data_IF_817529283195
#
_entry.id   IF_817529283195
#
_cell.length_a   1.000
_cell.length_b   1.000
_cell.length_c   1.000
_cell.angle_alpha   90.00
_cell.angle_beta   90.00
_cell.angle_gamma   90.00
#
_symmetry.space_group_name_H-M   'P 1'
#
loop_
_entity.id
_entity.type
_entity.pdbx_description
1 polymer ?
#
# COMPACT_ATOMS: atom_id res chain seq x y z
N UNK A 1 -15.50 -6.81 31.86
CA UNK A 1 -14.13 -6.11 32.61
C UNK A 1 -13.22 -5.10 31.37
N UNK A 2 -12.65 -5.55 30.29
CA UNK A 2 -12.22 -4.71 29.69
C UNK A 2 -12.88 -3.44 29.27
N UNK A 3 -14.53 -4.05 29.01
CA UNK A 3 -15.55 -2.68 28.70
C UNK A 3 -16.00 -1.46 29.87
N UNK A 4 -15.45 -2.57 30.93
CA UNK A 4 -15.85 -1.47 32.65
C UNK A 4 -14.50 -0.14 32.18
N UNK A 5 -12.99 -1.19 31.99
CA UNK A 5 -12.00 -0.02 31.84
C UNK A 5 -11.97 0.99 31.15
N UNK A 6 -12.72 0.53 29.52
CA UNK A 6 -12.91 1.68 28.88
C UNK A 6 -13.59 2.72 29.34
N UNK A 7 -14.56 2.21 29.97
CA UNK A 7 -15.52 3.08 30.40
C UNK A 7 -15.43 4.07 31.63
N UNK A 8 -13.96 3.98 32.33
CA UNK A 8 -12.95 4.41 33.23
C UNK A 8 -12.08 5.26 32.34
N UNK A 9 -12.05 5.45 30.97
CA UNK A 9 -10.62 5.58 30.25
C UNK A 9 -9.25 5.06 30.81
N UNK A 10 -9.15 3.81 30.76
CA UNK A 10 -8.05 2.89 31.58
C UNK A 10 -7.36 2.35 30.51
N UNK A 11 -7.55 3.24 29.30
CA UNK A 11 -6.64 2.18 28.30
C UNK A 11 -5.40 1.60 27.84
N UNK A 12 -4.32 2.56 28.78
CA UNK A 12 -3.37 1.43 28.81
C UNK A 12 -3.36 0.47 29.57
N UNK A 13 -4.11 -0.07 30.49
CA UNK A 13 -4.59 -1.12 31.47
C UNK A 13 -5.51 -2.25 30.26
N UNK A 14 -5.87 -2.11 29.67
CA UNK A 14 -7.23 -2.60 28.65
C UNK A 14 -5.91 -2.99 27.83
N UNK A 15 -4.90 -2.39 27.15
CA UNK A 15 -3.97 -3.30 25.97
C UNK A 15 -3.24 -4.23 27.34
N UNK A 16 -2.65 -3.63 28.45
CA UNK A 16 -1.38 -4.71 29.36
C UNK A 16 -2.71 -6.19 28.92
N UNK A 17 -4.08 -5.93 29.62
CA UNK A 17 -4.96 -7.19 29.93
C UNK A 17 -4.78 -7.76 28.09
N UNK A 18 -5.10 -7.38 27.12
CA UNK A 18 -5.27 -7.72 25.92
C UNK A 18 -3.84 -8.82 25.44
N UNK A 19 -2.56 -8.08 26.19
CA UNK A 19 -1.38 -8.53 25.79
C UNK A 19 -1.73 -9.94 26.21
N UNK A 20 -2.52 -10.24 27.45
CA UNK A 20 -2.00 -11.83 27.44
C UNK A 20 -3.41 -12.85 27.42
N UNK A 21 -4.18 -11.81 27.47
CA UNK A 21 -5.80 -12.38 27.07
C UNK A 21 -5.81 -12.80 25.61
N UNK A 22 -5.61 -12.00 24.79
CA UNK A 22 -5.31 -12.43 23.37
C UNK A 22 -4.74 -13.35 22.67
N UNK A 23 -3.68 -13.81 23.22
CA UNK A 23 -2.84 -15.01 22.15
C UNK A 23 -3.68 -16.55 22.70
N UNK A 24 -4.16 -16.26 23.82
CA UNK A 24 -5.22 -17.36 24.88
C UNK A 24 -6.30 -17.97 23.26
N UNK A 25 -6.72 -17.17 22.57
CA UNK A 25 -7.81 -17.63 21.40
C UNK A 25 -6.96 -18.20 20.46
N UNK A 26 -6.35 -18.37 20.01
CA UNK A 26 -5.33 -18.58 18.72
C UNK A 26 -5.82 -19.79 18.22
N UNK A 27 -6.52 -20.68 19.07
CA UNK A 27 -6.92 -22.58 19.08
C UNK A 27 -8.16 -21.78 18.82
N UNK A 28 -9.07 -20.98 19.05
CA UNK A 28 -10.49 -20.70 18.58
C UNK A 28 -10.56 -19.16 18.61
N UNK A 29 -9.82 -18.86 17.70
CA UNK A 29 -10.23 -17.12 16.74
C UNK A 29 -11.82 -16.89 16.68
N UNK A 30 -12.76 -17.58 16.32
CA UNK A 30 -13.98 -16.94 16.32
C UNK A 30 -14.19 -17.12 17.61
N UNK A 31 -13.95 -17.10 19.13
CA UNK A 31 -14.46 -16.66 19.82
C UNK A 31 -14.24 -15.35 20.17
N UNK A 32 -12.83 -14.68 19.70
CA UNK A 32 -13.13 -13.17 19.07
C UNK A 32 -13.68 -12.36 18.72
N UNK A 33 -13.61 -13.41 17.38
CA UNK A 33 -14.02 -12.66 16.41
C UNK A 33 -15.14 -11.94 16.13
N UNK A 34 -16.26 -13.35 16.51
CA UNK A 34 -17.40 -13.12 16.73
C UNK A 34 -18.30 -12.35 17.94
N UNK A 35 -16.95 -12.12 18.70
CA UNK A 35 -17.76 -11.26 20.35
C UNK A 35 -17.61 -9.49 19.89
N UNK A 36 -19.07 -9.23 20.02
CA UNK A 36 -19.40 -7.89 19.58
C UNK A 36 -18.68 -6.83 20.84
N UNK A 37 -18.88 -7.31 21.99
CA UNK A 37 -18.25 -6.81 22.96
C UNK A 37 -16.61 -6.42 22.99
N UNK A 38 -15.76 -7.54 22.15
CA UNK A 38 -14.14 -7.22 21.74
C UNK A 38 -14.15 -6.73 21.01
N UNK A 39 -15.45 -6.46 19.88
CA UNK A 39 -15.05 -5.34 18.77
C UNK A 39 -15.19 -4.36 19.50
N UNK A 40 -16.22 -3.52 19.94
CA UNK A 40 -16.55 -2.03 20.76
C UNK A 40 -15.20 -2.05 21.46
N UNK A 41 -14.27 -2.73 22.20
CA UNK A 41 -13.51 -2.90 23.09
C UNK A 41 -12.17 -1.74 22.06
N UNK A 42 -12.15 -3.11 20.66
CA UNK A 42 -11.45 -2.78 19.72
C UNK A 42 -10.98 -1.10 19.43
N UNK A 43 -12.56 -0.57 19.09
CA UNK A 43 -12.65 0.49 18.60
C UNK A 43 -12.74 1.40 19.47
N UNK A 44 -13.25 1.29 20.79
CA UNK A 44 -12.99 2.32 21.44
C UNK A 44 -11.22 2.48 21.79
N UNK A 45 -10.74 1.57 21.46
CA UNK A 45 -9.08 1.47 21.55
C UNK A 45 -8.58 2.48 20.79
N UNK A 46 -8.95 2.22 19.49
CA UNK A 46 -8.59 3.12 18.04
C UNK A 46 -9.19 4.73 18.14
N UNK A 47 -10.18 4.87 18.93
CA UNK A 47 -10.22 6.13 18.91
C UNK A 47 -10.36 6.70 20.01
N UNK A 48 -9.67 6.01 21.17
CA UNK A 48 -9.11 6.49 22.20
C UNK A 48 -8.22 8.06 22.41
N UNK A 49 -7.01 8.47 21.24
CA UNK A 49 -6.62 9.47 21.07
C UNK A 49 -7.47 10.47 21.35
N UNK A 50 -8.94 10.46 20.09
CA UNK A 50 -9.58 11.55 19.49
C UNK A 50 -10.00 11.90 21.03
N UNK A 51 -10.37 10.97 21.81
CA UNK A 51 -11.50 11.59 22.83
C UNK A 51 -10.53 12.13 24.24
N UNK A 52 -9.01 12.03 24.39
CA UNK A 52 -8.40 12.52 24.70
C UNK A 52 -8.19 14.53 24.87
N UNK A 53 -8.06 14.27 23.35
CA UNK A 53 -7.77 15.79 22.89
C UNK A 53 -9.22 16.35 22.86
N UNK A 54 -11.00 15.82 23.45
CA UNK A 54 -11.76 16.69 23.48
C UNK A 54 -11.42 16.68 24.90
N UNK A 55 -10.78 15.91 26.06
CA UNK A 55 -10.84 16.35 27.25
C UNK A 55 -9.41 17.88 27.35
N UNK A 56 -8.65 17.61 26.96
CA UNK A 56 -7.73 18.67 26.95
C UNK A 56 -7.39 19.68 25.79
N UNK A 57 -7.48 20.74 26.24
CA UNK A 57 -7.54 22.04 25.69
C UNK A 57 -6.96 21.74 24.15
N UNK A 58 -7.75 22.30 22.92
CA UNK A 58 -7.64 22.37 21.66
C UNK A 58 -5.94 22.93 21.32
N UNK A 59 -4.82 23.28 21.85
CA UNK A 59 -3.47 23.89 21.81
C UNK A 59 -2.28 23.23 20.94
N UNK A 60 -2.64 21.76 21.04
CA UNK A 60 -1.81 21.03 20.32
C UNK A 60 -2.10 20.13 19.15
N UNK A 61 -2.10 20.57 18.50
CA UNK A 61 -1.96 19.52 17.23
C UNK A 61 -1.60 17.99 17.43
N UNK A 62 -2.39 17.25 17.68
CA UNK A 62 -2.11 16.20 18.39
C UNK A 62 -1.36 15.12 16.88
N UNK A 63 0.22 14.88 17.15
CA UNK A 63 0.58 14.16 15.86
C UNK A 63 0.21 12.72 15.45
N UNK A 64 -1.02 12.38 14.70
CA UNK A 64 -1.34 11.20 14.51
C UNK A 64 0.35 10.57 14.32
N UNK A 65 0.79 8.85 15.10
CA UNK A 65 -0.51 8.26 15.62
C UNK A 65 -0.14 8.86 17.36
N UNK A 66 -1.11 8.94 17.80
CA UNK A 66 -1.42 9.58 19.48
C UNK A 66 -1.03 7.96 20.28
N UNK A 67 -0.93 8.39 21.28
CA UNK A 67 -0.12 7.69 22.82
C UNK A 67 -0.68 6.21 22.33
N UNK A 68 -2.31 6.10 22.68
CA UNK A 68 -2.99 4.84 23.03
C UNK A 68 -2.49 4.24 21.66
N UNK A 69 -2.68 4.43 20.50
CA UNK A 69 -2.45 4.12 19.42
C UNK A 69 -0.80 3.37 19.43
N UNK A 70 -0.37 4.27 19.26
CA UNK A 70 1.16 3.82 19.52
C UNK A 70 1.76 2.83 20.43
N UNK A 71 0.78 2.30 21.89
CA UNK A 71 1.05 1.26 22.80
C UNK A 71 0.21 0.49 22.14
N UNK A 72 -1.07 0.31 21.47
CA UNK A 72 -1.42 0.01 20.90
C UNK A 72 -0.61 -1.54 19.51
N UNK A 73 0.16 -0.53 19.30
CA UNK A 73 1.05 -0.66 17.96
C UNK A 73 2.38 -1.79 18.46
N UNK A 74 2.78 -1.06 19.33
CA UNK A 74 3.96 -1.94 20.30
C UNK A 74 3.15 -3.41 21.06
N UNK A 75 1.96 -3.39 21.41
CA UNK A 75 1.67 -4.89 21.89
C UNK A 75 1.47 -5.71 20.54
N UNK A 76 1.18 -5.03 19.55
CA UNK A 76 1.30 -6.03 18.14
C UNK A 76 2.52 -6.48 18.04
N UNK A 77 3.46 -5.66 17.84
CA UNK A 77 4.82 -5.98 17.67
C UNK A 77 5.31 -7.10 18.68
N UNK A 78 5.39 -6.69 20.00
CA UNK A 78 5.43 -7.67 21.13
C UNK A 78 4.85 -9.11 20.55
N UNK A 79 3.71 -8.99 20.13
CA UNK A 79 3.02 -10.37 20.06
C UNK A 79 3.80 -11.20 19.06
N UNK A 80 3.79 -10.49 18.15
CA UNK A 80 4.81 -10.63 16.56
C UNK A 80 6.49 -11.05 16.70
N UNK A 81 7.03 -10.08 17.80
CA UNK A 81 8.10 -10.83 17.78
C UNK A 81 8.43 -12.03 19.21
N UNK A 82 7.73 -12.08 20.15
CA UNK A 82 7.35 -12.74 21.05
C UNK A 82 6.47 -13.85 21.02
N UNK A 83 6.30 -14.63 19.39
CA UNK A 83 5.10 -15.56 19.22
C UNK A 83 5.71 -16.63 20.10
N UNK A 84 6.51 -17.23 20.32
CA UNK A 84 7.56 -18.34 21.16
C UNK A 84 7.08 -18.38 22.20
N UNK A 85 6.72 -17.30 23.20
CA UNK A 85 6.46 -17.34 24.39
C UNK A 85 4.75 -17.62 24.09
N UNK A 86 4.11 -17.88 23.13
CA UNK A 86 2.89 -18.46 22.95
C UNK A 86 2.66 -19.97 22.63
N UNK A 87 3.90 -20.52 22.73
CA UNK A 87 3.93 -22.21 21.90
C UNK A 87 3.75 -21.82 20.20
N UNK A 88 4.19 -20.85 19.68
CA UNK A 88 4.20 -20.66 18.23
C UNK A 88 5.56 -20.96 17.48
N UNK A 89 5.13 -21.37 16.46
CA UNK A 89 6.76 -22.12 15.25
C UNK A 89 6.68 -20.80 14.76
N UNK A 90 5.75 -19.78 14.30
CA UNK A 90 6.05 -18.69 13.72
C UNK A 90 4.66 -17.46 14.02
N UNK A 91 5.01 -16.07 13.78
CA UNK A 91 4.10 -15.42 14.03
C UNK A 91 2.50 -15.30 13.36
N UNK A 92 2.43 -16.01 12.43
CA UNK A 92 1.60 -15.78 11.44
C UNK A 92 0.29 -16.46 11.80
N UNK A 93 -0.35 -17.20 13.18
CA UNK A 93 -1.36 -16.82 13.84
C UNK A 93 -1.93 -15.96 14.05
N UNK A 94 -0.85 -15.47 14.98
CA UNK A 94 -1.34 -14.19 15.84
C UNK A 94 -1.04 -12.90 14.39
N UNK A 95 -0.75 -13.08 13.52
CA UNK A 95 -0.96 -11.79 12.13
C UNK A 95 -2.31 -11.84 11.64
N UNK A 96 -2.63 -13.40 11.49
CA UNK A 96 -3.73 -13.43 11.06
C UNK A 96 -5.12 -13.01 11.67
N UNK A 97 -5.00 -13.47 12.75
CA UNK A 97 -5.97 -13.36 14.40
C UNK A 97 -6.14 -11.72 13.77
N UNK A 98 -5.12 -10.88 14.04
CA UNK A 98 -5.08 -9.19 14.13
C UNK A 98 -5.14 -8.70 13.43
N UNK A 99 -5.06 -9.18 12.25
CA UNK A 99 -5.33 -8.59 10.59
C UNK A 99 -6.87 -9.04 10.62
N UNK A 100 -7.77 -10.24 11.31
CA UNK A 100 -8.99 -10.05 10.93
C UNK A 100 -9.94 -9.44 11.50
N UNK A 101 -9.38 -8.96 13.21
CA UNK A 101 -9.87 -8.50 14.25
C UNK A 101 -9.79 -6.65 13.33
N UNK A 102 -8.54 -6.25 13.24
CA UNK A 102 -8.88 -5.07 12.43
C UNK A 102 -9.29 -4.46 11.23
N UNK A 103 -9.61 -5.77 10.18
CA UNK A 103 -10.21 -5.48 8.97
C UNK A 103 -11.96 -5.12 9.45
N UNK A 104 -12.59 -6.05 10.66
CA UNK A 104 -13.56 -5.58 11.02
C UNK A 104 -13.88 -4.00 11.86
N UNK A 105 -12.79 -4.06 12.57
CA UNK A 105 -13.35 -2.35 12.91
C UNK A 105 -12.56 -1.48 12.19
N UNK A 106 -11.83 -1.95 10.74
CA UNK A 106 -11.63 -0.85 10.03
C UNK A 106 -12.50 -0.24 9.55
N UNK A 107 -13.72 -0.85 9.10
CA UNK A 107 -15.38 -0.31 8.68
C UNK A 107 -15.53 0.32 9.38
N UNK A 108 -15.06 1.20 10.32
CA UNK A 108 -15.57 1.63 11.54
C UNK A 108 -14.35 3.10 11.85
N UNK A 109 -13.54 2.55 11.91
CA UNK A 109 -11.79 3.60 12.49
C UNK A 109 -10.77 3.22 11.38
N UNK A 110 -10.83 3.49 9.95
CA UNK A 110 -9.99 3.30 9.24
C UNK A 110 -8.68 3.66 9.21
N UNK A 111 -8.51 4.87 9.32
CA UNK A 111 -7.10 5.49 9.77
C UNK A 111 -6.07 4.76 10.87
N UNK A 112 -6.95 4.59 12.09
CA UNK A 112 -6.39 3.92 13.21
C UNK A 112 -6.55 1.94 12.77
N UNK A 113 -7.03 1.69 12.11
CA UNK A 113 -6.95 -0.12 11.97
C UNK A 113 -5.58 -0.01 11.07
N UNK A 114 -5.66 1.36 9.79
CA UNK A 114 -4.50 0.73 8.72
C UNK A 114 -3.44 1.06 9.52
N UNK A 115 -3.00 2.14 10.46
CA UNK A 115 -2.01 2.28 11.20
C UNK A 115 -1.49 0.76 12.26
N UNK A 116 -2.50 0.17 12.34
CA UNK A 116 -1.92 -0.61 13.32
C UNK A 116 -2.10 -2.03 12.47
N UNK A 117 -2.58 -2.05 11.21
CA UNK A 117 -2.18 -3.20 10.00
C UNK A 117 -0.98 -3.19 9.78
N UNK A 118 -0.74 -1.97 9.42
CA UNK A 118 1.00 -1.29 8.64
C UNK A 118 2.29 -2.50 9.31
N UNK A 119 1.95 -2.54 11.32
CA UNK A 119 2.91 -3.11 11.59
C UNK A 119 2.81 -4.28 11.72
N UNK A 120 1.58 -4.77 11.23
CA UNK A 120 1.49 -6.62 11.13
C UNK A 120 2.13 -6.57 9.50
N UNK A 121 1.62 -5.94 8.51
CA UNK A 121 2.35 -6.05 7.49
C UNK A 121 3.63 -5.93 6.98
N UNK A 122 4.18 -5.25 8.04
CA UNK A 122 5.87 -4.66 7.31
C UNK A 122 6.68 -6.02 7.71
N UNK A 123 6.21 -7.20 8.82
CA UNK A 123 6.44 -8.31 9.16
C UNK A 123 6.23 -9.25 8.23
N UNK A 124 4.48 -9.23 8.03
CA UNK A 124 3.89 -10.11 6.76
C UNK A 124 4.84 -10.03 5.44
N UNK A 125 5.55 -9.30 4.77
CA UNK A 125 6.32 -8.96 4.04
C UNK A 125 7.21 -9.97 3.58
N UNK A 126 8.14 -10.30 4.66
CA UNK A 126 8.84 -11.14 4.38
C UNK A 126 8.76 -12.19 4.55
N UNK A 127 7.39 -12.78 5.23
CA UNK A 127 6.96 -13.99 5.09
C UNK A 127 6.34 -14.99 4.03
N UNK A 128 6.29 -15.10 3.09
CA UNK A 128 5.17 -15.82 2.17
C UNK A 128 4.16 -16.17 2.52
N UNK A 129 3.96 -17.25 3.35
CA UNK A 129 2.89 -17.72 4.16
C UNK A 129 1.87 -16.51 4.28
N UNK A 130 2.05 -15.34 5.84
CA UNK A 130 1.60 -14.44 6.19
C UNK A 130 1.37 -13.51 5.25
N UNK A 131 2.00 -13.08 3.92
CA UNK A 131 1.46 -12.27 2.70
C UNK A 131 0.57 -12.72 2.11
N UNK A 132 0.92 -13.82 1.69
CA UNK A 132 -0.71 -14.74 1.33
C UNK A 132 -1.95 -14.26 2.04
N UNK A 133 -2.13 -14.73 2.94
CA UNK A 133 -2.88 -15.04 4.02
C UNK A 133 -3.49 -12.86 4.49
N UNK A 134 -2.62 -12.74 4.39
CA UNK A 134 -2.83 -11.11 4.65
C UNK A 134 -3.69 -10.45 2.89
N UNK A 135 -2.95 -10.83 1.94
CA UNK A 135 -3.83 -10.33 1.21
C UNK A 135 -4.96 -10.73 0.70
N UNK A 136 -5.41 -11.79 1.10
CA UNK A 136 -6.84 -13.04 1.18
C UNK A 136 -8.02 -11.52 2.23
N UNK A 137 -7.06 -11.83 3.29
CA UNK A 137 -7.86 -11.20 4.34
C UNK A 137 -8.42 -9.21 3.84
N UNK A 138 -7.51 -8.56 3.10
CA UNK A 138 -7.79 -7.35 2.91
C UNK A 138 -7.94 -7.36 1.77
N UNK A 139 -8.22 -8.54 0.74
CA UNK A 139 -9.44 -8.85 -0.16
C UNK A 139 -10.81 -9.01 -0.06
N UNK A 140 -10.49 -9.72 1.15
CA UNK A 140 -12.26 -9.74 1.68
C UNK A 140 -12.79 -8.46 2.00
N UNK A 141 -11.85 -7.69 3.29
CA UNK A 141 -11.95 -6.55 3.51
C UNK A 141 -12.90 -5.51 2.40
N UNK A 142 -11.89 -5.32 1.39
CA UNK A 142 -12.67 -4.49 0.09
C UNK A 142 -13.61 -5.08 -0.80
N UNK A 143 -14.00 -6.33 -0.94
CA UNK A 143 -15.21 -6.81 -1.23
C UNK A 143 -16.46 -6.55 -0.02
N UNK A 144 -16.14 -6.73 1.42
CA UNK A 144 -17.31 -6.12 2.22
C UNK A 144 -17.52 -4.34 2.39
N UNK A 145 -16.13 -3.71 2.39
CA UNK A 145 -16.51 -2.25 2.40
C UNK A 145 -17.46 -1.80 0.72
N UNK A 146 -16.85 -2.67 -0.55
CA UNK A 146 -17.67 -2.44 -1.66
C UNK A 146 -19.12 -2.56 -1.61
N UNK A 147 -19.59 -3.58 -1.07
CA UNK A 147 -20.95 -3.77 -0.69
C UNK A 147 -22.05 -3.21 0.06
N UNK A 148 -20.80 -2.66 1.19
CA UNK A 148 -21.37 -1.48 2.46
C UNK A 148 -21.88 -0.25 1.70
N UNK A 149 -20.76 0.27 0.65
CA UNK A 149 -21.20 1.12 -0.21
C UNK A 149 -22.36 1.18 -0.89
N UNK A 150 -22.40 0.32 -2.28
CA UNK A 150 -23.46 -0.60 -2.87
C UNK A 150 -24.90 -0.40 -2.20
N UNK A 151 -25.14 -0.80 -0.82
CA UNK A 151 -26.19 -0.74 -0.01
C UNK A 151 -26.84 0.60 0.32
N UNK A 152 -26.01 1.27 0.30
CA UNK A 152 -26.04 2.63 1.16
C UNK A 152 -26.46 3.81 -0.26
N UNK A 153 -26.01 3.62 -1.85
CA UNK A 153 -26.30 4.24 -2.86
C UNK A 153 -27.39 3.37 -3.15
N UNK A 154 -28.13 2.24 -2.97
CA UNK A 154 -29.39 1.62 -3.62
C UNK A 154 -30.69 2.63 -3.33
N UNK A 155 -30.35 3.75 -1.76
CA UNK A 155 -31.67 4.60 -1.67
C UNK A 155 -31.11 6.24 -2.60
N UNK A 156 -30.10 6.55 -2.96
CA UNK A 156 -30.20 7.55 -3.70
C UNK A 156 -29.36 7.82 -5.02
N UNK A 157 -30.09 8.64 -6.15
CA UNK A 157 -29.86 8.20 -7.19
C UNK A 157 -29.08 9.76 -7.52
N UNK A 158 -27.90 9.57 -6.63
CA UNK A 158 -27.39 11.01 -7.19
C UNK A 158 -25.51 10.67 -7.86
N UNK A 159 -24.96 10.73 -8.77
CA UNK A 159 -23.57 10.89 -9.76
C UNK A 159 -22.71 11.28 -8.72
N UNK A 160 -21.84 10.93 -7.79
CA UNK A 160 -20.42 11.59 -8.18
C UNK A 160 -19.34 9.93 -8.14
N UNK A 161 -18.49 10.42 -8.66
CA UNK A 161 -17.31 9.97 -8.89
C UNK A 161 -16.99 8.61 -7.89
N UNK A 162 -17.66 7.84 -7.64
CA UNK A 162 -17.09 6.92 -6.83
C UNK A 162 -16.58 6.09 -7.67
N UNK A 163 -15.20 4.88 -6.89
CA UNK A 163 -14.99 3.89 -7.38
C UNK A 163 -15.95 2.38 -7.48
N UNK A 164 -16.41 2.14 -8.09
CA UNK A 164 -17.50 0.76 -8.30
C UNK A 164 -16.70 -0.39 -7.48
N UNK A 165 -15.01 -0.43 -7.66
CA UNK A 165 -14.41 -1.22 -7.05
C UNK A 165 -13.77 -1.45 -5.74
N UNK A 166 -14.41 -0.04 -4.78
CA UNK A 166 -14.17 -0.29 -4.00
C UNK A 166 -12.63 0.55 -3.81
N UNK A 167 -12.61 1.31 -2.45
CA UNK A 167 -10.65 1.31 -2.11
C UNK A 167 -10.75 1.69 -0.88
N UNK A 168 -9.37 0.45 -0.39
CA UNK A 168 -8.78 0.45 0.95
C UNK A 168 -8.22 1.92 1.81
N UNK A 169 -7.68 2.48 0.72
CA UNK A 169 -6.88 4.44 0.88
C UNK A 169 -7.80 4.89 -0.22
N UNK A 170 -8.16 6.12 0.73
CA UNK A 170 -8.44 7.03 -0.03
C UNK A 170 -7.60 8.09 -0.30
N UNK A 171 -6.32 8.48 0.49
CA UNK A 171 -5.28 9.28 -0.09
C UNK A 171 -4.18 8.40 0.11
N UNK A 172 -2.93 8.28 -0.20
CA UNK A 172 -1.71 7.62 0.14
C UNK A 172 -1.01 8.53 0.93
N UNK A 173 -0.24 7.85 2.27
CA UNK A 173 0.23 8.02 3.60
C UNK A 173 1.51 7.70 3.50
N UNK A 174 2.05 8.86 4.38
CA UNK A 174 3.25 8.59 4.79
C UNK A 174 3.59 8.09 6.39
N UNK A 175 2.59 7.47 7.27
CA UNK A 175 2.42 7.07 7.83
C UNK A 175 1.98 5.30 8.11
N UNK A 176 1.26 4.48 7.25
CA UNK A 176 1.30 3.61 6.95
C UNK A 176 1.83 2.75 5.23
N UNK A 177 2.86 2.92 5.13
CA UNK A 177 3.57 2.40 3.71
C UNK A 177 2.95 0.74 3.75
N UNK A 178 3.56 0.08 4.72
CA UNK A 178 3.59 -1.56 4.44
C UNK A 178 1.75 -1.32 4.20
N UNK A 179 0.85 -0.70 4.69
CA UNK A 179 -0.64 -1.22 4.55
C UNK A 179 -0.70 -0.69 3.17
N UNK A 180 -0.41 0.81 2.43
CA UNK A 180 -0.31 1.05 1.29
C UNK A 180 -0.16 0.28 0.12
N UNK A 181 1.27 -0.74 -0.05
CA UNK A 181 1.50 -1.10 -0.19
C UNK A 181 0.49 -3.06 -0.98
N UNK A 182 0.05 -3.27 0.18
CA UNK A 182 -0.86 -3.96 0.13
C UNK A 182 -2.21 -3.89 0.02
N UNK A 183 -2.69 -2.81 0.05
CA UNK A 183 -3.74 -2.14 -0.29
C UNK A 183 -3.62 -1.74 -2.22
N UNK A 184 -2.82 -1.37 -2.19
CA UNK A 184 -2.85 -0.66 -3.47
C UNK A 184 -2.81 -2.18 -4.46
N UNK A 185 -1.64 -3.13 -3.69
CA UNK A 185 -1.56 -4.56 -4.71
C UNK A 185 -3.20 -5.22 -5.21
N UNK A 186 -3.89 -5.54 -3.48
CA UNK A 186 -5.41 -6.12 -3.84
C UNK A 186 -5.79 -5.25 -4.72
N UNK A 187 -5.97 -3.89 -4.37
CA UNK A 187 -6.91 -2.99 -5.42
C UNK A 187 -6.63 -3.39 -6.85
N UNK A 188 -5.14 -3.22 -7.78
CA UNK A 188 -4.39 -3.93 -8.69
C UNK A 188 -5.31 -5.22 -9.32
N UNK A 189 -5.11 -6.48 -8.39
CA UNK A 189 -5.50 -7.74 -8.96
C UNK A 189 -6.70 -7.22 -9.07
N UNK A 190 -7.99 -6.60 -8.18
CA UNK A 190 -9.03 -6.92 -8.62
C UNK A 190 -9.54 -6.20 -9.56
N UNK A 191 -9.03 -5.30 -10.08
CA UNK A 191 -9.16 -4.21 -11.09
C UNK A 191 -8.56 -4.89 -12.18
N UNK A 192 -6.91 -5.09 -12.40
CA UNK A 192 -6.36 -5.10 -13.38
C UNK A 192 -6.32 -6.95 -13.96
N UNK A 193 -6.10 -7.56 -12.94
CA UNK A 193 -6.48 -9.70 -12.90
C UNK A 193 -7.61 -10.09 -13.41
N UNK A 194 -8.49 -9.60 -12.84
CA UNK A 194 -9.96 -9.99 -12.60
C UNK A 194 -11.02 -9.54 -13.99
N UNK A 195 -9.99 -8.68 -14.56
CA UNK A 195 -11.15 -7.08 -15.32
C UNK A 195 -10.24 -7.71 -16.97
N UNK A 196 -9.04 -7.85 -16.78
CA UNK A 196 -8.14 -7.71 -18.31
C UNK A 196 -7.68 -6.13 -18.89
N UNK A 197 -8.53 -5.42 -18.06
CA UNK A 197 -8.55 -3.41 -17.94
C UNK A 197 -6.95 -3.06 -19.01
N UNK A 198 -6.29 -3.11 -17.47
CA UNK A 198 -4.69 -2.90 -18.06
C UNK A 198 -4.31 -3.19 -19.62
N UNK A 199 -4.49 -4.34 -20.30
CA UNK A 199 -4.09 -5.28 -21.12
C UNK A 199 -4.98 -4.54 -22.20
N UNK A 200 -6.34 -4.14 -22.18
CA UNK A 200 -7.24 -3.75 -23.15
C UNK A 200 -6.61 -2.23 -23.44
N UNK A 201 -6.13 -1.90 -22.17
CA UNK A 201 -6.23 -0.25 -22.27
C UNK A 201 -4.81 0.26 -23.08
N UNK A 202 -3.44 -0.43 -22.72
CA UNK A 202 -2.43 -0.80 -23.28
C UNK A 202 -2.58 -0.79 -24.52
N UNK A 203 -3.27 -2.12 -25.18
CA UNK A 203 -3.44 -1.77 -26.72
C UNK A 203 -4.21 -0.78 -27.30
N UNK A 204 -5.33 0.01 -26.75
CA UNK A 204 -6.18 1.28 -27.23
C UNK A 204 -5.00 2.26 -27.16
N UNK A 205 -4.50 2.53 -25.76
CA UNK A 205 -3.32 3.41 -26.08
C UNK A 205 -2.43 3.33 -27.12
N UNK A 206 -1.74 2.33 -27.48
CA UNK A 206 -0.82 1.98 -28.82
C UNK A 206 -1.31 2.14 -30.31
N UNK A 207 -2.73 1.94 -29.97
CA UNK A 207 -3.40 1.77 -31.49
C UNK A 207 -3.88 3.22 -31.74
N UNK A 208 -3.88 4.16 -30.90
CA UNK A 208 -4.76 5.49 -31.11
C UNK A 208 -3.39 6.42 -31.74
N UNK A 209 -3.99 7.09 -32.75
CA UNK A 209 -3.61 8.22 -33.36
C UNK A 209 -3.42 9.27 -32.76
N UNK A 210 -2.35 10.17 -32.02
CA UNK A 210 -2.51 11.36 -31.74
C UNK A 210 -2.39 11.61 -30.14
N UNK A 211 -2.28 12.45 -29.65
CA UNK A 211 -2.20 12.77 -28.33
C UNK A 211 -3.57 11.99 -27.39
N UNK A 212 -3.42 10.61 -26.59
CA UNK A 212 -4.98 10.29 -26.37
C UNK A 212 -4.92 10.74 -25.12
N UNK A 213 -6.53 11.08 -24.73
CA UNK A 213 -6.82 11.14 -23.67
C UNK A 213 -7.22 9.76 -23.08
N UNK A 214 -6.53 9.87 -21.59
CA UNK A 214 -6.54 8.77 -20.97
C UNK A 214 -7.62 8.26 -19.86
N UNK A 215 -8.60 9.12 -20.22
CA UNK A 215 -9.53 9.55 -19.45
C UNK A 215 -10.59 8.47 -20.38
N UNK A 216 -10.82 9.17 -22.04
CA UNK A 216 -11.18 8.62 -23.19
C UNK A 216 -11.12 7.10 -23.29
N UNK A 217 -9.86 6.77 -23.43
CA UNK A 217 -9.42 5.59 -23.80
C UNK A 217 -9.84 4.24 -22.64
N UNK A 218 -9.42 4.62 -20.72
CA UNK A 218 -10.08 4.06 -20.11
C UNK A 218 -11.84 4.14 -19.94
N UNK A 219 -12.51 5.18 -20.65
CA UNK A 219 -13.78 5.05 -20.74
C UNK A 219 -14.62 4.15 -21.46
N UNK A 220 -13.65 4.15 -23.10
CA UNK A 220 -14.25 2.70 -24.13
C UNK A 220 -13.56 1.71 -23.38
N UNK A 221 -12.30 1.36 -23.03
CA UNK A 221 -12.13 -0.15 -22.39
C UNK A 221 -12.96 -0.32 -21.48
N UNK A 222 -13.83 0.54 -20.32
CA UNK A 222 -14.57 0.11 -19.32
C UNK A 222 -15.81 -0.43 -20.11
N UNK A 223 -16.28 0.04 -21.48
CA UNK A 223 -17.53 -0.02 -21.97
C UNK A 223 -17.30 -1.09 -22.61
N UNK A 224 -16.36 -1.53 -23.70
CA UNK A 224 -16.12 -2.36 -24.14
C UNK A 224 -16.23 -4.15 -23.33
N UNK A 225 -15.61 -3.55 -21.77
CA UNK A 225 -15.52 -5.08 -20.37
C UNK A 225 -16.81 -4.86 -20.17
N UNK A 226 -17.76 -4.11 -20.26
CA UNK A 226 -18.51 -4.22 -19.52
C UNK A 226 -18.56 -3.75 -18.16
N UNK A 227 -17.79 -3.02 -17.88
CA UNK A 227 -17.35 -2.22 -16.73
C UNK A 227 -17.85 -1.03 -16.51
N UNK A 228 -17.95 -0.83 -15.15
CA UNK A 228 -19.07 0.53 -14.47
C UNK A 228 -17.33 1.36 -14.97
N UNK A 229 -17.70 2.86 -15.51
CA UNK A 229 -16.36 3.74 -15.29
C UNK A 229 -15.78 3.83 -14.64
N UNK A 230 -14.68 4.53 -14.47
CA UNK A 230 -13.72 4.32 -13.44
C UNK A 230 -13.17 5.66 -13.66
N UNK A 231 -12.24 6.85 -12.66
CA UNK A 231 -11.39 8.00 -12.89
C UNK A 231 -10.13 7.50 -13.67
N UNK A 232 -9.54 7.82 -14.07
CA UNK A 232 -8.06 7.83 -14.56
C UNK A 232 -7.24 7.73 -13.19
N UNK A 233 -7.63 8.59 -12.13
CA UNK A 233 -6.73 8.76 -10.58
C UNK A 233 -6.81 7.30 -10.34
N UNK A 234 -7.48 6.54 -10.61
CA UNK A 234 -7.67 5.32 -9.63
C UNK A 234 -6.48 4.22 -10.43
N UNK A 235 -6.29 4.15 -11.37
CA UNK A 235 -4.77 3.75 -11.87
C UNK A 235 -4.43 3.27 -11.34
N UNK A 236 -3.56 1.71 -11.00
CA UNK A 236 -2.80 1.82 -9.93
C UNK A 236 -1.42 2.50 -10.38
N UNK A 237 -1.07 2.50 -11.72
CA UNK A 237 0.22 3.30 -12.02
C UNK A 237 0.59 4.72 -11.35
N UNK A 238 -0.81 5.31 -11.07
CA UNK A 238 -0.75 6.63 -10.86
C UNK A 238 -0.94 6.48 -8.77
N UNK A 239 -1.63 5.20 -8.33
CA UNK A 239 -1.44 5.08 -7.43
C UNK A 239 -0.03 5.02 -6.42
N UNK A 240 0.89 4.06 -7.28
CA UNK A 240 1.98 4.16 -7.06
C UNK A 240 2.79 5.24 -7.23
N UNK A 241 2.72 6.01 -8.40
CA UNK A 241 3.16 7.16 -8.22
C UNK A 241 3.06 8.19 -6.88
N UNK A 242 1.78 8.77 -6.59
CA UNK A 242 1.28 8.97 -5.33
C UNK A 242 2.25 8.38 -3.89
N UNK A 243 1.64 7.06 -4.15
CA UNK A 243 2.66 5.97 -2.70
C UNK A 243 4.45 6.79 -2.86
N UNK A 244 5.06 6.35 -4.27
CA UNK A 244 6.35 6.61 -3.90
C UNK A 244 6.70 8.34 -3.36
N UNK A 245 5.86 9.41 -3.92
CA UNK A 245 6.05 10.55 -3.49
C UNK A 245 5.82 11.30 -1.83
N UNK A 246 4.45 10.03 -1.31
CA UNK A 246 4.22 10.09 0.38
C UNK A 246 5.53 9.47 0.98
N UNK A 247 6.00 8.30 0.57
CA UNK A 247 7.20 7.85 1.61
C UNK A 247 8.61 8.50 1.91
N UNK A 248 8.84 8.33 2.85
CA UNK A 248 10.10 8.60 3.21
C UNK A 248 11.33 8.22 2.22
N UNK A 249 12.11 9.35 1.79
CA UNK A 249 13.29 8.25 1.40
C UNK A 249 14.21 7.37 2.12
N UNK A 250 14.06 7.34 3.15
CA UNK A 250 14.59 6.72 4.19
C UNK A 250 13.88 5.10 4.58
N UNK A 251 13.00 5.37 4.35
CA UNK A 251 11.83 3.73 4.37
C UNK A 251 12.11 2.92 3.52
N UNK A 252 11.93 1.57 3.86
CA UNK A 252 12.53 0.43 3.54
C UNK A 252 11.74 -0.36 2.39
N UNK A 253 10.48 0.07 2.10
CA UNK A 253 9.31 0.00 1.53
C UNK A 253 9.35 0.53 0.27
N UNK A 254 10.36 1.70 0.49
CA UNK A 254 10.23 3.01 -1.42
C UNK A 254 11.25 2.29 -2.83
N UNK A 255 11.89 1.19 -2.48
CA UNK A 255 12.47 0.51 -3.49
C UNK A 255 11.22 -0.40 -4.45
N UNK A 256 10.29 -0.79 -3.10
CA UNK A 256 9.33 -2.01 -3.92
C UNK A 256 8.47 -0.92 -4.76
N UNK A 257 8.12 -0.10 -4.13
CA UNK A 257 7.22 0.87 -4.84
C UNK A 257 7.05 1.71 -6.28
N UNK A 258 8.88 1.76 -6.07
CA UNK A 258 9.34 1.79 -7.64
C UNK A 258 9.40 1.03 -8.18
N UNK A 259 9.51 -0.40 -7.96
CA UNK A 259 9.90 -1.68 -8.74
C UNK A 259 8.01 -1.76 -9.14
N UNK A 260 7.05 -1.49 -8.21
CA UNK A 260 5.16 -1.88 -8.72
C UNK A 260 4.95 -0.32 -9.64
N UNK A 261 5.68 0.45 -9.33
CA UNK A 261 5.79 1.34 -10.70
C UNK A 261 6.26 1.05 -11.95
N UNK A 262 7.50 0.92 -12.04
CA UNK A 262 8.11 0.24 -13.64
C UNK A 262 7.34 -1.09 -13.87
N UNK A 263 7.11 -2.04 -12.94
CA UNK A 263 6.50 -2.88 -13.58
C UNK A 263 5.24 -2.41 -14.85
N UNK A 264 4.68 -1.50 -14.19
CA UNK A 264 2.87 -0.64 -15.17
C UNK A 264 4.04 0.00 -16.09
N UNK A 265 4.81 1.20 -15.62
CA UNK A 265 5.46 1.85 -16.69
C UNK A 265 5.95 0.81 -17.54
N UNK A 266 6.58 0.36 -17.68
CA UNK A 266 7.49 -0.78 -18.69
C UNK A 266 6.88 -1.59 -19.18
N UNK A 267 5.73 -1.88 -18.43
CA UNK A 267 4.99 -3.26 -19.25
C UNK A 267 4.76 -3.21 -20.59
N UNK A 268 4.79 -4.05 -21.28
CA UNK A 268 5.23 -4.34 -22.95
C UNK A 268 3.71 -5.01 -23.58
N UNK A 269 3.15 -3.86 -24.57
CA UNK A 269 2.30 -4.13 -24.79
C UNK A 269 1.40 -5.11 -25.65
N UNK A 270 0.52 -6.13 -25.08
CA UNK A 270 0.10 -7.27 -25.74
C UNK A 270 -0.49 -7.07 -26.80
N UNK A 271 0.55 -8.52 -27.82
CA UNK A 271 0.30 -8.82 -29.03
C UNK A 271 0.02 -10.06 -29.04
N UNK A 272 -0.62 -10.18 -30.08
CA UNK A 272 -1.44 -11.62 -30.65
C UNK A 272 -0.23 -12.55 -31.31
N UNK A 273 0.60 -11.71 -32.49
CA UNK A 273 1.67 -12.61 -33.13
C UNK A 273 2.86 -12.49 -32.29
N UNK A 274 3.38 -12.24 -31.20
CA UNK A 274 4.41 -12.14 -30.52
C UNK A 274 5.28 -11.00 -31.53
N UNK A 275 4.83 -10.00 -31.91
CA UNK A 275 5.34 -8.98 -32.34
C UNK A 275 5.48 -8.18 -30.92
N UNK A 276 6.57 -7.52 -30.91
CA UNK A 276 7.06 -6.71 -30.08
C UNK A 276 6.40 -5.22 -30.59
N UNK A 277 5.72 -4.69 -29.82
CA UNK A 277 4.75 -3.64 -29.92
C UNK A 277 5.50 -2.52 -28.67
N UNK A 278 6.47 -2.64 -28.20
CA UNK A 278 6.82 -1.80 -27.54
C UNK A 278 6.20 -1.13 -26.58
N UNK A 279 5.90 -0.43 -25.47
CA UNK A 279 5.65 0.10 -23.84
C UNK A 279 5.10 1.49 -24.10
N UNK A 280 3.85 1.56 -23.48
CA UNK A 280 3.19 3.00 -23.35
C UNK A 280 3.31 3.97 -22.30
N UNK A 281 4.45 3.51 -21.14
CA UNK A 281 4.29 3.98 -20.30
C UNK A 281 4.10 5.74 -20.29
N UNK A 282 5.17 6.23 -21.19
CA UNK A 282 5.02 7.90 -21.07
C UNK A 282 3.57 8.28 -21.48
N UNK A 283 2.81 7.81 -22.25
CA UNK A 283 1.51 8.13 -22.28
C UNK A 283 0.57 8.70 -21.35
N UNK A 284 0.74 7.85 -20.48
CA UNK A 284 0.24 7.91 -18.83
C UNK A 284 0.87 9.57 -18.57
N UNK A 285 2.01 9.79 -18.79
CA UNK A 285 2.79 11.26 -18.28
C UNK A 285 2.73 11.92 -19.41
N UNK A 286 1.79 12.31 -20.03
CA UNK A 286 1.45 13.25 -21.08
C UNK A 286 0.38 14.00 -20.75
N UNK A 287 0.19 15.56 -21.03
CA UNK A 287 -0.50 16.60 -20.06
C UNK A 287 -0.03 16.97 -19.32
N UNK A 288 -0.55 18.79 -18.93
CA UNK A 288 0.38 19.53 -18.11
C UNK A 288 0.00 18.99 -16.65
N UNK A 289 -1.19 18.24 -15.97
CA UNK A 289 -1.43 17.61 -14.69
C UNK A 289 0.18 16.53 -14.15
N UNK A 290 -0.32 15.52 -15.51
CA UNK A 290 0.26 13.91 -15.01
C UNK A 290 2.13 14.44 -15.39
N UNK A 291 2.28 15.66 -16.30
CA UNK A 291 3.84 15.97 -16.37
C UNK A 291 4.45 16.43 -15.19
N UNK A 292 3.28 17.14 -14.47
CA UNK A 292 3.75 17.94 -12.96
C UNK A 292 4.58 16.60 -11.99
N UNK A 293 3.69 15.73 -12.11
CA UNK A 293 3.82 14.05 -11.45
C UNK A 293 4.97 13.76 -11.95
N UNK A 294 5.07 13.56 -13.40
CA UNK A 294 6.83 12.95 -13.71
C UNK A 294 7.81 13.57 -13.41
N UNK A 295 7.61 15.54 -13.12
CA UNK A 295 9.00 15.83 -12.74
C UNK A 295 9.06 15.68 -11.21
N UNK A 296 7.81 15.50 -10.64
CA UNK A 296 8.53 15.26 -8.84
C UNK A 296 8.31 13.67 -8.77
N UNK A 297 8.48 12.89 -9.63
CA UNK A 297 8.95 11.63 -9.21
C UNK A 297 10.40 11.19 -9.84
N UNK A 298 10.97 12.28 -10.58
CA UNK A 298 12.17 12.18 -11.33
C UNK A 298 13.15 12.82 -9.66
N UNK A 299 12.81 14.21 -9.61
CA UNK A 299 13.32 15.25 -8.27
C UNK A 299 13.43 13.75 -7.14
N UNK A 300 12.14 12.92 -6.53
CA UNK A 300 11.79 11.91 -5.61
C UNK A 300 13.47 11.03 -6.12
N UNK A 301 13.20 9.97 -7.36
CA UNK A 301 14.30 9.53 -7.62
C UNK A 301 16.15 10.46 -6.94
N UNK A 302 16.01 11.39 -7.52
CA UNK A 302 17.42 12.21 -7.34
C UNK A 302 17.52 12.33 -5.36
N UNK A 303 16.33 12.81 -4.92
CA UNK A 303 16.30 12.75 -3.37
C UNK A 303 16.78 11.21 -2.46
N UNK A 304 16.38 10.61 -3.56
CA UNK A 304 16.72 8.77 -2.91
C UNK A 304 17.83 8.44 -2.73
N UNK A 305 18.86 8.97 -4.46
CA UNK A 305 20.15 8.75 -4.75
C UNK A 305 20.80 9.48 -3.70
N UNK A 306 20.31 10.89 -3.32
CA UNK A 306 21.40 11.73 -2.75
C UNK A 306 21.29 11.34 -1.55
N UNK A 307 19.80 10.50 -0.55
CA UNK A 307 20.36 10.59 0.66
C UNK A 307 21.45 9.30 1.05
N UNK A 308 21.31 8.23 -0.01
CA UNK A 308 22.55 7.28 0.55
C UNK A 308 23.49 7.30 -0.38
N UNK A 309 23.74 8.44 -0.98
CA UNK A 309 25.29 9.17 -1.21
C UNK A 309 25.56 9.58 -0.15
N UNK A 310 25.30 10.43 0.39
CA UNK A 310 25.44 11.26 1.90
C UNK A 310 25.66 10.60 3.19
N UNK A 311 24.89 8.92 3.11
CA UNK A 311 24.82 7.67 4.13
C UNK A 311 26.71 7.32 3.46
N UNK A 312 26.74 6.95 2.43
CA UNK A 312 28.03 6.10 1.86
C UNK A 312 29.45 7.09 2.41
N UNK A 313 28.78 8.67 2.07
CA UNK A 313 30.08 9.79 2.33
C UNK A 313 30.58 10.15 3.76
N UNK A 314 29.73 9.55 4.42
CA UNK A 314 29.87 10.14 5.96
C UNK A 314 30.52 9.27 6.75
N UNK A 315 32.12 9.63 6.88
CA UNK A 315 32.85 9.19 7.65
C UNK A 315 32.97 9.04 9.20
N UNK A 316 32.20 10.02 9.85
CA UNK A 316 32.01 10.09 11.40
C UNK A 316 31.13 8.89 11.86
N UNK A 317 30.82 8.11 11.17
CA UNK A 317 30.20 6.33 11.69
C UNK A 317 31.13 5.62 10.99
N UNK A 318 31.42 5.10 12.08
CA UNK A 318 31.81 3.54 12.10
C UNK A 318 30.86 2.90 11.48
N UNK A 319 30.38 2.83 10.11
CA UNK A 319 29.26 2.31 9.63
C UNK A 319 30.15 0.45 9.25
N UNK A 320 29.58 -0.35 9.83
CA UNK A 320 29.75 -1.92 9.24
C UNK A 320 29.87 -2.22 7.93
N UNK A 321 31.04 -2.67 7.43
CA UNK A 321 31.13 -3.00 6.20
C UNK A 321 29.92 -3.55 5.23
N UNK A 322 29.01 -4.74 6.06
CA UNK A 322 28.21 -4.71 5.07
C UNK A 322 26.77 -3.65 5.06
N UNK A 323 26.48 -2.57 5.94
CA UNK A 323 25.82 -1.47 5.69
C UNK A 323 26.47 -0.86 5.09
N UNK A 324 27.26 -0.42 4.68
CA UNK A 324 27.75 0.84 3.47
C UNK A 324 27.69 -0.03 2.41
N UNK A 325 27.93 -1.89 2.13
CA UNK A 325 27.68 -2.01 0.76
C UNK A 325 25.93 -2.12 0.59
N UNK A 326 25.14 -2.37 0.93
CA UNK A 326 23.39 -1.92 0.78
C UNK A 326 23.22 -0.51 0.76
N UNK A 327 23.76 0.47 1.55
CA UNK A 327 23.97 1.83 1.32
C UNK A 327 24.62 2.00 -0.64
N UNK A 328 25.47 1.28 -0.94
CA UNK A 328 26.20 1.26 -2.72
C UNK A 328 25.34 0.71 -3.54
N UNK A 329 24.66 -0.02 -2.86
CA UNK A 329 23.51 -0.79 -3.54
C UNK A 329 22.25 0.15 -3.73
N UNK A 330 22.23 0.28 -2.69
CA UNK A 330 20.90 1.37 -3.02
C UNK A 330 21.21 2.74 -4.15
N UNK A 331 21.96 3.63 -4.05
CA UNK A 331 22.30 4.31 -4.40
C UNK A 331 23.08 3.88 -6.27
N UNK A 332 23.18 2.50 -6.28
CA UNK A 332 23.05 2.25 -8.21
C UNK A 332 21.91 1.53 -7.92
N UNK A 333 20.95 1.06 -7.42
CA UNK A 333 19.72 0.85 -8.03
C UNK A 333 18.23 1.96 -8.07
N UNK A 334 19.17 3.33 -7.45
CA UNK A 334 17.96 4.37 -8.06
C UNK A 334 18.50 5.30 -9.21
N UNK A 335 20.04 4.85 -9.30
CA UNK A 335 20.82 5.20 -10.74
C UNK A 335 19.73 4.36 -11.36
N UNK A 336 19.76 3.05 -11.89
CA UNK A 336 18.94 2.39 -12.50
C UNK A 336 17.62 2.91 -12.64
N UNK A 337 16.52 2.87 -11.85
CA UNK A 337 15.91 3.02 -11.63
C UNK A 337 15.77 4.97 -12.57
N UNK A 338 16.25 5.31 -12.16
CA UNK A 338 16.40 7.17 -12.95
C UNK A 338 16.64 6.70 -14.53
N UNK A 339 17.62 6.07 -14.93
CA UNK A 339 18.04 5.75 -16.38
C UNK A 339 16.81 4.73 -17.14
N UNK A 340 15.73 4.23 -16.25
CA UNK A 340 14.33 3.43 -16.47
C UNK A 340 13.77 4.81 -16.83
N UNK A 341 13.56 5.51 -16.16
CA UNK A 341 12.67 6.78 -16.07
C UNK A 341 12.45 7.63 -17.18
N UNK A 342 14.19 8.08 -17.77
CA UNK A 342 14.47 8.96 -18.87
C UNK A 342 15.03 8.88 -19.95
N UNK A 343 15.28 7.15 -20.31
CA UNK A 343 15.37 6.36 -21.50
C UNK A 343 14.31 6.09 -22.24
N UNK A 344 14.47 7.24 -22.80
CA UNK A 344 13.19 6.53 -24.04
C UNK A 344 13.13 5.59 -25.02
N UNK A 345 14.17 5.43 -24.97
CA UNK A 345 14.39 4.09 -26.31
C UNK A 345 14.16 2.76 -25.46
N UNK A 346 13.79 2.47 -23.91
CA UNK A 346 13.03 1.49 -23.62
C UNK A 346 11.91 1.07 -23.74
N UNK A 347 11.31 2.00 -24.28
CA UNK A 347 9.33 1.64 -24.74
C UNK A 347 9.52 1.68 -26.49
N UNK A 348 10.48 1.38 -26.88
CA UNK A 348 10.52 1.35 -28.54
C UNK A 348 10.50 -0.34 -28.81
N UNK A 349 9.67 -0.54 -29.77
CA UNK A 349 9.25 -2.16 -30.47
C UNK A 349 11.05 -2.56 -30.65
N UNK A 350 11.30 -3.78 -29.95
CA UNK A 350 12.36 -4.49 -30.57
C UNK A 350 13.19 -4.48 -29.79
N UNK A 351 13.25 -3.42 -28.54
CA UNK A 351 14.39 -3.51 -27.80
C UNK A 351 14.72 -4.53 -26.88
N UNK A 352 15.79 -5.11 -26.73
CA UNK A 352 16.05 -6.34 -25.97
C UNK A 352 17.24 -6.08 -24.27
N UNK A 353 15.81 -6.19 -23.96
CA UNK A 353 15.89 -5.83 -22.28
C UNK A 353 17.09 -6.68 -21.79
N UNK A 354 16.99 -7.80 -22.17
CA UNK A 354 18.22 -8.85 -21.57
C UNK A 354 19.56 -8.11 -22.13
N UNK A 355 19.86 -7.59 -23.58
CA UNK A 355 21.08 -6.86 -23.59
C UNK A 355 21.94 -5.56 -23.18
N UNK A 356 20.87 -4.71 -22.24
CA UNK A 356 20.99 -3.50 -21.97
C UNK A 356 22.05 -3.58 -21.18
N UNK A 357 22.76 -2.50 -20.40
CA UNK A 357 23.91 -2.54 -20.10
C UNK A 357 23.52 -2.49 -18.74
N UNK A 358 25.30 -3.04 -18.46
CA UNK A 358 25.18 -3.82 -16.88
C UNK A 358 24.59 -2.67 -15.52
N UNK A 359 24.41 -1.20 -16.21
CA UNK A 359 23.52 0.12 -14.91
C UNK A 359 22.30 0.22 -15.24
N UNK A 360 21.65 -0.74 -16.05
CA UNK A 360 20.26 -0.86 -16.00
C UNK A 360 19.83 -1.91 -15.46
N UNK A 361 20.65 -2.63 -14.79
CA UNK A 361 20.12 -3.85 -13.68
C UNK A 361 19.25 -4.72 -14.52
N UNK A 362 19.50 -5.23 -15.20
CA UNK A 362 18.00 -6.22 -16.72
C UNK A 362 17.46 -7.08 -15.48
N UNK A 363 18.43 -7.51 -14.79
CA UNK A 363 17.43 -8.72 -14.05
C UNK A 363 16.34 -8.29 -13.06
N UNK A 364 16.49 -6.84 -12.84
CA UNK A 364 15.28 -6.21 -11.89
C UNK A 364 14.13 -5.49 -13.19
N UNK A 365 14.58 -5.16 -14.05
CA UNK A 365 13.76 -5.13 -14.91
C UNK A 365 12.20 -6.33 -15.59
#
# INVERSE_FOLDING_TARGET
>A
MLETLIQCHRYLAVLVLIEHIFPLFIESPGSILMSEKFQNVIISLLAADRTFIKFAMSLISSAFPGLILKQFGDLIEVHLKNYRRYNLISPAPLAEMWLRVLAKAWLIEPLAASYLMDKILSVAFFHADMRATALGILHELLETQSASQKQRFSLMNWVTGSNPYGTLMNKSSSDTPWFSLFAIEVEQIVLFHKTTLWDNLLIDLSSSPGKPSIDSSLKKCCAALKLSSIPSSTLPIYRWSQQVLETPVDHPAIPIFWQKFFALFLKRVPSINRKDLGSVGPKFFEGITNNSLMTKLKKKLLDCKEFYETKCKNVSTIIPQEKRAWFSNMVNLYTCYSLWLEDCSLHDPGVNLYALPASYCSEKL
#
